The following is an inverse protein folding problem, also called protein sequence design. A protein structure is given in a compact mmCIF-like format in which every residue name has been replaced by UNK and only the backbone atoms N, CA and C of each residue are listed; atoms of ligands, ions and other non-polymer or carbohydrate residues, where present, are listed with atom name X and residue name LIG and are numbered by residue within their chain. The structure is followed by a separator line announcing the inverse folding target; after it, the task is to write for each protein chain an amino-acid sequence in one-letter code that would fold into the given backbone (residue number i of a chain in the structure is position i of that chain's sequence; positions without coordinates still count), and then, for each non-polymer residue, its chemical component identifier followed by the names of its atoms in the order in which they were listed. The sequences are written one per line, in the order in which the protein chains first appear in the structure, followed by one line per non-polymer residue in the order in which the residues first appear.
data_IF_816916064653
#
_entry.id   IF_816916064653
#
_cell.length_a   1.000
_cell.length_b   1.000
_cell.length_c   1.000
_cell.angle_alpha   90.00
_cell.angle_beta   90.00
_cell.angle_gamma   90.00
#
_symmetry.space_group_name_H-M   'P 1'
#
loop_
_entity.id
_entity.type
_entity.pdbx_description
1 polymer ?
#
# COMPACT_ATOMS: atom_id res chain seq x y z
N UNK A 1 25.89 61.84 -5.42
CA UNK A 1 25.22 61.29 -6.34
C UNK A 1 23.73 59.96 -5.94
N UNK A 2 24.74 59.39 -5.15
CA UNK A 2 23.76 58.06 -5.09
C UNK A 2 22.56 58.79 -4.43
N UNK A 3 22.39 59.66 -3.34
CA UNK A 3 20.75 60.65 -3.04
C UNK A 3 19.73 60.52 -3.96
N UNK A 4 20.43 61.16 -5.15
CA UNK A 4 19.34 61.54 -5.93
C UNK A 4 18.92 60.97 -7.09
N UNK A 5 19.37 60.09 -6.81
CA UNK A 5 18.51 58.95 -7.89
C UNK A 5 18.09 58.07 -7.03
N UNK A 6 18.01 57.67 -5.56
CA UNK A 6 17.11 57.10 -4.56
C UNK A 6 15.88 57.88 -5.01
N UNK A 7 15.86 59.02 -5.01
CA UNK A 7 14.95 60.12 -4.50
C UNK A 7 13.95 59.99 -5.81
N UNK A 8 14.72 60.22 -6.56
CA UNK A 8 13.99 60.04 -7.93
C UNK A 8 12.86 58.64 -8.35
N UNK A 9 13.61 57.52 -7.98
CA UNK A 9 13.09 56.60 -7.69
C UNK A 9 12.21 56.58 -6.69
N UNK A 10 11.91 56.55 -5.48
CA UNK A 10 11.26 56.60 -4.58
C UNK A 10 9.88 57.36 -5.19
N UNK A 11 10.24 58.89 -5.92
CA UNK A 11 9.38 59.70 -6.30
C UNK A 11 8.48 58.98 -7.11
N UNK A 12 9.21 58.59 -8.86
CA UNK A 12 8.66 57.46 -9.91
C UNK A 12 7.65 56.57 -9.29
N UNK A 13 7.92 55.77 -8.25
CA UNK A 13 6.97 54.99 -7.74
C UNK A 13 5.68 55.37 -7.03
N UNK A 14 5.86 56.31 -6.23
CA UNK A 14 4.71 56.78 -5.95
C UNK A 14 3.64 57.66 -6.97
N UNK A 15 4.22 58.33 -7.97
CA UNK A 15 3.23 58.54 -8.75
C UNK A 15 2.79 57.24 -9.56
N UNK A 16 3.41 56.49 -9.92
CA UNK A 16 2.52 55.77 -10.80
C UNK A 16 2.40 54.04 -9.64
N UNK A 17 2.19 54.23 -8.54
CA UNK A 17 1.52 53.54 -7.30
C UNK A 17 0.49 52.25 -8.09
N UNK A 18 -0.55 52.57 -8.73
CA UNK A 18 -1.78 51.94 -9.70
C UNK A 18 -0.88 51.15 -10.20
N UNK A 19 -0.15 51.27 -11.17
CA UNK A 19 0.86 50.29 -12.13
C UNK A 19 1.51 49.07 -11.15
N UNK A 20 2.33 50.02 -10.45
CA UNK A 20 2.79 48.81 -9.91
C UNK A 20 2.37 47.95 -8.71
N UNK A 21 1.24 48.32 -8.01
CA UNK A 21 0.55 47.36 -7.32
C UNK A 21 -0.30 46.70 -8.28
N UNK A 22 -0.74 46.75 -9.61
CA UNK A 22 -1.26 45.86 -10.41
C UNK A 22 -0.10 44.56 -10.86
N UNK A 23 0.90 45.09 -11.10
CA UNK A 23 2.08 44.09 -11.30
C UNK A 23 2.71 43.34 -10.55
N UNK A 24 2.90 43.68 -9.22
CA UNK A 24 2.78 42.92 -7.58
C UNK A 24 1.66 42.11 -7.58
N UNK A 25 0.62 42.84 -7.98
CA UNK A 25 -0.71 41.66 -7.60
C UNK A 25 -0.66 40.55 -8.20
N UNK A 26 -0.20 40.80 -9.71
CA UNK A 26 -0.11 39.86 -10.74
C UNK A 26 0.96 38.45 -10.49
N UNK A 27 2.22 39.39 -9.91
CA UNK A 27 3.58 38.16 -9.93
C UNK A 27 3.14 37.78 -8.47
N UNK A 28 2.30 38.28 -7.37
CA UNK A 28 1.98 37.70 -5.69
C UNK A 28 1.08 36.19 -6.54
N UNK A 29 0.01 36.30 -7.36
CA UNK A 29 -0.78 35.21 -7.71
C UNK A 29 0.40 34.35 -8.15
N UNK A 30 0.99 34.31 -9.74
CA UNK A 30 1.78 33.62 -10.26
C UNK A 30 2.03 32.81 -8.96
N UNK A 31 3.13 33.77 -8.43
CA UNK A 31 3.90 33.12 -7.36
C UNK A 31 2.79 31.90 -6.42
N UNK A 32 1.89 32.38 -5.95
CA UNK A 32 0.55 31.57 -5.28
C UNK A 32 -0.04 30.46 -6.38
N UNK A 33 0.13 30.58 -7.33
CA UNK A 33 -0.19 29.40 -7.97
C UNK A 33 0.66 28.42 -8.61
N UNK A 34 2.11 28.85 -8.49
CA UNK A 34 3.10 27.95 -8.32
C UNK A 34 3.26 27.16 -7.02
N UNK A 35 3.53 27.80 -6.54
CA UNK A 35 3.94 27.42 -4.95
C UNK A 35 3.06 26.49 -4.58
N UNK A 36 1.57 26.64 -4.98
CA UNK A 36 0.39 26.28 -4.25
C UNK A 36 0.35 24.23 -5.25
N UNK A 37 0.50 24.49 -6.35
CA UNK A 37 0.65 23.75 -7.32
C UNK A 37 1.70 22.30 -6.79
N UNK A 38 2.95 23.11 -6.75
CA UNK A 38 4.36 22.13 -5.82
C UNK A 38 3.49 21.39 -4.64
N UNK A 39 3.16 22.34 -4.24
CA UNK A 39 2.62 22.02 -2.51
C UNK A 39 1.72 20.56 -2.84
N UNK A 40 0.88 21.03 -3.63
CA UNK A 40 -0.33 19.86 -3.71
C UNK A 40 0.22 18.55 -4.16
N UNK A 41 1.62 19.25 -5.36
CA UNK A 41 1.92 17.30 -5.96
C UNK A 41 2.58 17.13 -4.66
N UNK A 42 3.51 17.78 -3.89
CA UNK A 42 4.44 16.79 -2.87
C UNK A 42 3.21 16.13 -1.93
N UNK A 43 1.93 17.03 -1.34
CA UNK A 43 1.27 16.18 -0.33
C UNK A 43 0.99 15.07 -0.80
N UNK A 44 0.18 14.79 -1.90
CA UNK A 44 0.01 14.13 -3.06
C UNK A 44 0.98 12.31 -3.13
N UNK A 45 2.38 13.16 -2.88
CA UNK A 45 3.32 12.05 -2.78
C UNK A 45 3.59 11.22 -1.94
N UNK A 46 3.65 11.99 -0.68
CA UNK A 46 4.02 11.65 0.78
C UNK A 46 2.55 11.16 0.86
N UNK A 47 1.24 11.00 1.28
CA UNK A 47 0.21 10.56 1.62
C UNK A 47 0.57 8.91 0.39
N UNK A 48 0.65 9.24 -0.93
CA UNK A 48 0.74 7.80 -1.64
C UNK A 48 2.19 6.88 -0.42
N UNK A 49 3.17 7.49 -0.55
CA UNK A 49 4.03 6.85 0.11
C UNK A 49 4.09 6.53 1.21
N UNK A 50 3.41 7.19 2.62
CA UNK A 50 2.89 6.56 3.76
C UNK A 50 1.87 5.55 3.89
N UNK A 51 1.02 5.68 2.45
CA UNK A 51 0.15 4.53 2.69
C UNK A 51 0.54 3.52 2.02
N UNK A 52 1.23 3.54 1.23
CA UNK A 52 2.42 2.01 0.77
C UNK A 52 3.24 2.00 1.54
N UNK A 53 3.71 2.44 2.77
CA UNK A 53 4.63 1.75 3.44
C UNK A 53 3.49 1.56 4.68
N UNK A 54 2.71 1.80 5.25
CA UNK A 54 1.40 1.32 6.38
C UNK A 54 1.05 -0.01 5.68
N UNK A 55 1.25 -0.41 4.31
CA UNK A 55 0.45 -1.82 3.62
C UNK A 55 1.75 -2.65 3.47
N UNK A 56 2.70 -1.74 3.55
CA UNK A 56 4.06 -2.85 3.50
C UNK A 56 3.96 -3.71 4.92
N UNK A 57 3.60 -2.99 5.83
CA UNK A 57 4.45 -2.55 7.31
C UNK A 57 5.97 -2.93 7.50
N UNK A 58 6.38 -4.40 7.56
CA UNK A 58 7.76 -4.61 8.52
C UNK A 58 8.41 -5.35 6.90
N UNK A 59 7.51 -5.10 6.08
CA UNK A 59 7.77 -6.29 4.82
C UNK A 59 9.14 -5.61 3.96
N UNK A 60 10.02 -5.52 3.90
CA UNK A 60 11.32 -4.50 2.93
C UNK A 60 11.62 -5.67 1.75
N UNK A 61 11.20 -6.80 1.21
CA UNK A 61 11.58 -7.51 0.45
C UNK A 61 10.67 -8.56 0.46
N UNK A 62 10.07 -8.61 -1.21
CA UNK A 62 9.64 -10.04 -1.58
C UNK A 62 10.49 -10.88 -2.38
N UNK A 63 10.74 -12.34 -1.90
CA UNK A 63 10.79 -13.11 -3.34
C UNK A 63 10.02 -14.34 -3.51
N UNK A 64 9.51 -14.19 -5.09
CA UNK A 64 8.61 -15.08 -5.48
C UNK A 64 9.17 -16.26 -6.17
N UNK A 65 8.65 -17.22 -6.31
CA UNK A 65 8.84 -18.35 -7.51
C UNK A 65 8.21 -18.57 -8.67
N UNK A 66 7.24 -17.57 -8.73
CA UNK A 66 6.41 -17.52 -9.61
C UNK A 66 5.43 -18.97 -9.54
N UNK A 67 5.20 -19.41 -10.29
CA UNK A 67 4.74 -20.78 -10.49
C UNK A 67 4.53 -22.09 -9.45
N UNK A 68 5.65 -22.12 -8.64
CA UNK A 68 6.60 -22.99 -8.14
C UNK A 68 6.56 -23.04 -6.86
N UNK A 69 5.45 -24.00 -6.02
CA UNK A 69 6.18 -23.70 -4.36
C UNK A 69 7.92 -23.82 -4.31
N UNK A 70 7.85 -23.51 -2.92
CA UNK A 70 9.08 -23.33 -2.38
C UNK A 70 9.08 -24.54 -0.62
N UNK A 71 9.66 -25.28 -0.41
CA UNK A 71 10.08 -25.55 0.88
C UNK A 71 10.19 -24.65 2.06
N UNK A 72 9.06 -24.59 2.90
CA UNK A 72 8.80 -23.38 4.17
C UNK A 72 10.46 -23.63 4.72
N UNK A 73 10.63 -24.47 5.09
CA UNK A 73 12.40 -24.51 5.25
C UNK A 73 13.42 -23.62 4.85
N UNK A 74 13.43 -23.23 3.75
CA UNK A 74 13.60 -22.38 3.35
C UNK A 74 14.43 -21.01 3.70
N UNK A 75 12.99 -20.38 4.94
CA UNK A 75 13.39 -19.49 5.42
C UNK A 75 13.76 -19.40 6.64
N UNK A 76 13.62 -20.87 7.66
CA UNK A 76 14.58 -20.96 8.41
C UNK A 76 16.36 -21.20 8.34
N UNK A 77 16.16 -21.45 6.85
CA UNK A 77 17.84 -21.71 6.31
C UNK A 77 18.64 -20.26 5.97
N UNK A 78 17.42 -19.34 5.35
CA UNK A 78 17.99 -17.99 4.93
C UNK A 78 18.01 -17.05 6.73
N UNK A 79 17.59 -17.37 7.40
CA UNK A 79 17.20 -16.67 8.71
C UNK A 79 18.58 -17.08 9.32
N UNK A 80 18.91 -18.57 9.44
CA UNK A 80 20.69 -18.87 9.92
C UNK A 80 21.67 -18.42 9.22
N UNK A 81 21.53 -18.32 8.13
CA UNK A 81 22.80 -18.27 7.19
C UNK A 81 23.02 -16.92 6.87
N UNK A 82 22.32 -15.92 6.88
CA UNK A 82 22.62 -14.67 6.19
C UNK A 82 21.70 -13.45 7.53
N UNK A 83 21.82 -13.93 8.54
CA UNK A 83 20.98 -13.03 9.62
C UNK A 83 19.77 -12.33 9.24
N UNK A 84 19.10 -12.97 8.39
CA UNK A 84 17.94 -12.11 7.64
C UNK A 84 16.35 -12.06 8.60
N UNK A 85 15.27 -11.87 8.56
CA UNK A 85 14.41 -11.97 9.79
C UNK A 85 13.75 -12.27 8.20
N UNK A 86 13.34 -13.36 8.17
CA UNK A 86 12.18 -13.83 6.72
C UNK A 86 11.18 -15.39 7.44
N UNK A 87 9.97 -14.58 6.71
CA UNK A 87 9.00 -15.57 6.87
C UNK A 87 8.19 -16.19 5.85
N UNK A 88 7.89 -17.57 5.56
CA UNK A 88 7.43 -18.21 4.12
C UNK A 88 5.90 -17.63 4.37
N UNK A 89 5.14 -17.15 2.99
CA UNK A 89 3.92 -17.20 2.41
C UNK A 89 3.32 -17.39 1.85
N UNK A 90 2.43 -18.48 1.92
CA UNK A 90 1.72 -19.32 0.81
C UNK A 90 0.52 -18.32 -0.11
N UNK A 91 0.73 -17.67 -1.00
CA UNK A 91 -0.28 -16.88 -1.72
C UNK A 91 -0.69 -17.79 -2.75
N UNK A 92 -2.23 -17.43 -2.68
CA UNK A 92 -3.52 -18.21 -3.98
C UNK A 92 -4.05 -17.49 -4.05
N UNK A 93 -5.32 -17.92 -5.22
CA UNK A 93 -6.49 -17.29 -5.55
C UNK A 93 -7.50 -18.08 -5.54
N UNK A 94 -8.54 -18.71 -5.07
CA UNK A 94 -9.77 -18.92 -4.90
C UNK A 94 -11.43 -18.54 -4.96
N UNK A 95 -12.31 -19.12 -4.14
CA UNK A 95 -13.25 -18.71 -3.76
C UNK A 95 -13.67 -18.73 -2.39
N UNK A 96 -14.47 -18.47 -1.70
CA UNK A 96 -15.40 -18.42 -0.41
C UNK A 96 -16.83 -18.40 -0.40
N UNK A 97 -17.10 -19.64 0.17
CA UNK A 97 -18.58 -20.12 0.24
C UNK A 97 -19.23 -19.81 1.50
N UNK A 98 -20.04 -19.11 2.10
CA UNK A 98 -20.35 -19.47 3.36
C UNK A 98 -21.51 -20.99 2.99
N UNK A 99 -21.39 -21.45 4.41
CA UNK A 99 -21.62 -22.84 4.17
C UNK A 99 -23.43 -22.80 4.73
N UNK A 100 -23.69 -21.68 5.35
CA UNK A 100 -25.56 -21.58 6.19
C UNK A 100 -26.45 -21.19 4.70
N UNK A 101 -25.25 -19.90 4.53
CA UNK A 101 -26.38 -19.20 3.23
C UNK A 101 -25.69 -19.35 1.88
N UNK A 102 -24.98 -20.03 1.28
CA UNK A 102 -24.76 -20.50 0.27
C UNK A 102 -24.14 -18.92 -0.53
N UNK A 103 -23.70 -17.91 -0.18
CA UNK A 103 -23.25 -16.76 -0.41
C UNK A 103 -21.55 -16.96 -0.71
N UNK A 104 -21.40 -16.44 -2.11
CA UNK A 104 -19.92 -17.07 -2.59
C UNK A 104 -19.34 -15.74 -3.17
N UNK A 105 -18.26 -15.66 -3.07
CA UNK A 105 -17.24 -14.59 -3.40
C UNK A 105 -16.13 -15.23 -4.13
N UNK A 106 -15.83 -14.84 -5.84
CA UNK A 106 -14.75 -14.78 -6.35
C UNK A 106 -13.64 -14.75 -6.14
N UNK A 107 -12.49 -14.84 -6.64
CA UNK A 107 -11.04 -14.32 -6.90
C UNK A 107 -11.07 -13.59 -5.51
N UNK A 108 -10.68 -14.59 -4.51
CA UNK A 108 -10.33 -13.92 -3.36
C UNK A 108 -9.35 -14.57 -3.26
N UNK A 109 -8.38 -13.62 -2.58
CA UNK A 109 -6.83 -13.70 -2.32
C UNK A 109 -6.62 -14.48 -0.54
N UNK A 110 -5.98 -15.94 -0.85
CA UNK A 110 -5.95 -16.59 0.50
C UNK A 110 -4.26 -16.53 0.39
N UNK A 111 -4.43 -16.62 2.01
CA UNK A 111 -2.55 -16.63 2.42
C UNK A 111 -2.59 -17.54 3.24
N UNK A 112 -2.13 -18.25 2.96
CA UNK A 112 -1.28 -19.65 3.93
C UNK A 112 -0.32 -18.89 4.31
N UNK A 113 0.01 -18.57 6.39
CA UNK A 113 0.86 -18.42 7.42
C UNK A 113 0.58 -18.88 8.32
N UNK A 114 1.79 -18.88 9.04
CA UNK A 114 2.23 -19.21 10.56
C UNK A 114 2.38 -18.12 11.53
N UNK A 115 2.58 -18.66 12.53
CA UNK A 115 2.67 -17.55 13.81
C UNK A 115 3.61 -16.62 13.66
N UNK A 116 4.53 -17.09 12.55
CA UNK A 116 6.11 -15.92 13.03
C UNK A 116 5.72 -14.96 11.74
N UNK A 117 4.69 -15.15 10.75
CA UNK A 117 4.07 -14.22 9.68
C UNK A 117 3.30 -12.81 11.02
N UNK A 118 2.41 -13.10 11.98
CA UNK A 118 2.21 -12.17 12.79
C UNK A 118 2.96 -11.62 13.49
N UNK A 119 4.04 -11.95 14.20
CA UNK A 119 5.36 -11.81 14.83
C UNK A 119 6.39 -10.96 14.36
N UNK A 120 6.68 -11.44 12.73
CA UNK A 120 7.29 -10.40 12.00
C UNK A 120 6.16 -8.94 11.62
N UNK A 121 5.34 -8.91 11.63
CA UNK A 121 4.47 -7.99 11.33
C UNK A 121 3.98 -7.34 12.62
N UNK A 122 4.65 -7.61 13.55
CA UNK A 122 4.38 -6.82 15.45
C UNK A 122 2.76 -7.28 15.47
N UNK A 123 1.77 -8.30 15.45
CA UNK A 123 0.78 -8.17 15.19
C UNK A 123 0.38 -9.09 16.50
N UNK A 124 1.17 -9.24 17.31
CA UNK A 124 0.92 -9.71 18.80
C UNK A 124 -0.32 -10.17 19.18
N UNK A 125 -1.26 -11.52 19.43
CA UNK A 125 -2.22 -11.86 20.26
C UNK A 125 -3.23 -12.43 19.12
N UNK A 126 -2.85 -12.44 17.90
CA UNK A 126 -3.46 -13.12 16.88
C UNK A 126 -3.48 -14.86 17.02
N UNK A 127 -4.32 -15.24 17.20
CA UNK A 127 -4.61 -17.10 17.45
C UNK A 127 -5.04 -17.24 16.46
N UNK A 128 -4.69 -18.26 15.16
CA UNK A 128 -5.94 -18.79 14.82
C UNK A 128 -6.08 -20.38 14.76
N UNK A 129 -7.25 -20.80 15.71
CA UNK A 129 -7.73 -22.41 16.01
C UNK A 129 -7.22 -22.69 15.01
N UNK A 130 -6.48 -24.10 14.96
CA UNK A 130 -6.56 -25.04 13.90
C UNK A 130 -7.95 -25.55 13.04
N UNK A 131 -7.33 -25.54 11.93
CA UNK A 131 -8.44 -25.30 11.05
C UNK A 131 -9.33 -23.96 10.79
N UNK A 132 -8.90 -22.92 11.40
CA UNK A 132 -9.57 -21.90 11.50
C UNK A 132 -9.16 -20.44 10.48
N UNK A 133 -9.72 -19.83 9.81
CA UNK A 133 -9.09 -18.90 8.95
C UNK A 133 -9.84 -17.49 9.63
N UNK A 134 -9.07 -16.13 9.44
CA UNK A 134 -8.92 -14.88 9.34
C UNK A 134 -9.63 -14.10 8.45
N UNK A 135 -11.03 -14.02 8.20
CA UNK A 135 -11.09 -12.70 7.05
C UNK A 135 -11.08 -11.51 7.23
N UNK A 136 -11.13 -10.89 5.79
CA UNK A 136 -11.30 -9.32 6.07
C UNK A 136 -12.77 -9.29 6.40
N UNK A 137 -12.38 -7.87 7.14
CA UNK A 137 -13.81 -7.21 7.44
C UNK A 137 -15.03 -7.16 6.10
N UNK A 138 -14.34 -6.56 4.99
CA UNK A 138 -15.40 -6.67 3.73
C UNK A 138 -15.94 -8.00 3.16
N UNK A 139 -14.94 -8.81 3.17
CA UNK A 139 -15.61 -10.31 3.07
C UNK A 139 -16.48 -11.05 4.15
N UNK A 140 -16.14 -10.50 5.29
CA UNK A 140 -16.93 -10.96 6.15
C UNK A 140 -18.28 -10.38 5.75
N UNK A 141 -18.83 -9.11 5.92
CA UNK A 141 -19.84 -8.67 5.68
C UNK A 141 -20.33 -8.56 4.04
N UNK A 142 -19.70 -9.48 2.86
CA UNK A 142 -20.42 -9.32 1.76
C UNK A 142 -21.17 -10.90 2.16
N UNK A 143 -19.99 -11.90 2.65
CA UNK A 143 -20.98 -13.28 2.90
C UNK A 143 -21.25 -13.51 3.74
N UNK A 144 -21.73 -12.03 4.54
CA UNK A 144 -22.86 -12.39 5.71
C UNK A 144 -21.93 -13.13 7.10
N UNK A 145 -20.88 -13.33 7.17
CA UNK A 145 -20.09 -14.51 8.05
C UNK A 145 -20.16 -13.78 9.25
N UNK A 146 -20.11 -14.46 10.67
CA UNK A 146 -20.05 -14.25 11.87
C UNK A 146 -18.90 -15.00 12.46
N UNK A 147 -17.91 -14.24 13.16
CA UNK A 147 -17.16 -15.39 14.08
C UNK A 147 -17.97 -16.31 14.76
N UNK A 148 -17.36 -17.88 14.78
CA UNK A 148 -17.41 -18.98 14.29
C UNK A 148 -18.44 -19.80 13.74
N UNK A 149 -18.92 -19.42 12.32
CA UNK A 149 -19.43 -19.80 10.96
C UNK A 149 -18.43 -20.38 10.47
N UNK A 150 -19.39 -21.44 9.93
CA UNK A 150 -18.17 -22.28 8.89
C UNK A 150 -18.03 -21.52 7.40
N UNK A 151 -17.22 -22.06 6.90
CA UNK A 151 -17.24 -21.34 5.58
C UNK A 151 -16.42 -22.52 4.67
N UNK A 152 -16.55 -22.32 3.58
CA UNK A 152 -16.00 -23.33 2.45
C UNK A 152 -14.87 -22.35 1.16
N UNK A 153 -13.85 -22.83 1.86
CA UNK A 153 -12.58 -22.34 0.84
C UNK A 153 -12.20 -23.36 -0.24
N UNK A 154 -12.67 -22.74 -1.85
CA UNK A 154 -11.82 -23.79 -2.68
C UNK A 154 -10.62 -22.86 -3.27
N UNK A 155 -9.60 -23.26 -3.71
CA UNK A 155 -8.56 -22.89 -4.66
C UNK A 155 -8.02 -24.24 -5.80
N UNK A 156 -7.32 -23.23 -6.77
CA UNK A 156 -7.00 -24.03 -7.85
C UNK A 156 -5.46 -24.77 -7.40
N UNK A 157 -5.30 -25.82 -7.12
CA UNK A 157 -3.54 -26.40 -6.85
C UNK A 157 -3.07 -25.55 -8.21
N UNK A 158 -1.51 -24.73 -7.96
CA UNK A 158 -0.59 -24.81 -8.97
C UNK A 158 -0.29 -25.74 -9.29
N UNK A 159 -1.53 -26.42 -10.82
CA UNK A 159 -0.61 -27.31 -11.86
C UNK A 159 0.94 -27.03 -12.55
N UNK A 160 2.07 -27.29 -11.99
CA UNK A 160 3.05 -27.46 -12.69
C UNK A 160 3.24 -27.15 -14.10
N UNK A 161 2.22 -27.99 -14.64
CA UNK A 161 2.22 -28.87 -16.07
C UNK A 161 1.04 -27.03 -17.00
N UNK A 162 1.58 -26.64 -17.70
CA UNK A 162 0.59 -25.68 -18.35
C UNK A 162 -0.19 -26.04 -19.22
N UNK A 163 -1.42 -25.57 -18.76
CA UNK A 163 -2.89 -26.42 -19.78
C UNK A 163 -2.70 -26.30 -20.94
N UNK A 164 -1.55 -25.65 -21.68
CA UNK A 164 -0.73 -25.67 -23.52
C UNK A 164 0.07 -26.10 -23.16
N UNK A 165 0.94 -27.20 -22.44
CA UNK A 165 2.12 -27.82 -22.62
C UNK A 165 2.01 -28.75 -24.29
N UNK A 166 2.43 -28.79 -24.72
CA UNK A 166 2.34 -29.36 -26.12
C UNK A 166 2.68 -31.27 -25.43
N UNK A 167 1.85 -31.98 -25.64
CA UNK A 167 2.29 -33.51 -25.66
C UNK A 167 3.50 -34.31 -26.05
#
# INVERSE_FOLDING_TARGET
MSNHLFRLTVKSFLFSKREYMNNILIIALLAAIITGSMMTGDSVRESLKRNSEEKLGNTYLVAGTGLRFFDPALAGRLNHNHNLITVPVFETTGYCQNFSNGATALNVSIYGVDSAFFDFHGLNGIKISDGGVLLNGNLAGYLGIKEGDEIIIRFREADPIPENAPF
#
